data_IF_639936680621
#
_entry.id   IF_639936680621
#
_cell.length_a   1.000
_cell.length_b   1.000
_cell.length_c   1.000
_cell.angle_alpha   90.00
_cell.angle_beta   90.00
_cell.angle_gamma   90.00
#
_symmetry.space_group_name_H-M   'P 1'
#
loop_
_entity.id
_entity.type
_entity.pdbx_description
1 polymer ?
#
# COMPACT_ATOMS: atom_id res chain seq x y z
N UNK A 1 8.40 26.19 20.26
CA UNK A 1 9.42 24.94 19.88
C UNK A 1 8.35 23.87 19.61
N UNK A 2 9.34 23.12 18.48
CA UNK A 2 8.58 21.72 17.94
C UNK A 2 8.76 20.68 18.66
N UNK A 3 8.07 19.74 18.95
CA UNK A 3 8.17 18.61 19.38
C UNK A 3 7.63 17.79 18.48
N UNK A 4 8.37 15.99 18.61
CA UNK A 4 7.84 15.05 17.64
C UNK A 4 7.76 13.96 19.13
N UNK A 5 6.63 13.54 18.65
CA UNK A 5 6.57 12.17 19.54
C UNK A 5 5.81 10.76 18.59
N UNK A 6 6.72 10.07 18.86
CA UNK A 6 6.92 8.50 18.40
C UNK A 6 5.11 7.91 18.61
N UNK A 7 4.48 7.80 18.15
CA UNK A 7 3.20 7.03 18.67
C UNK A 7 3.36 5.45 18.01
N UNK A 8 3.72 5.21 17.04
CA UNK A 8 3.87 4.07 16.23
C UNK A 8 4.92 4.09 15.41
N UNK A 9 5.18 2.64 14.47
CA UNK A 9 6.32 2.54 13.44
C UNK A 9 8.17 2.55 14.25
N UNK A 10 7.92 2.51 15.16
CA UNK A 10 9.20 2.47 15.91
C UNK A 10 9.37 0.72 16.67
N UNK A 11 10.64 0.89 16.58
CA UNK A 11 10.68 -0.58 16.19
C UNK A 11 10.17 -2.01 15.47
N UNK A 12 8.90 -1.42 15.09
CA UNK A 12 8.65 -2.25 13.91
C UNK A 12 8.14 -1.55 12.35
N UNK A 13 7.72 -2.23 11.68
CA UNK A 13 7.38 -1.69 10.22
C UNK A 13 6.02 -0.65 10.30
N UNK A 14 5.17 -1.52 10.99
CA UNK A 14 3.85 -1.14 10.84
C UNK A 14 2.95 -0.23 11.94
N UNK A 15 2.07 0.36 11.59
CA UNK A 15 1.09 1.02 12.31
C UNK A 15 1.74 2.58 12.73
N UNK A 16 1.99 3.36 10.98
CA UNK A 16 2.73 4.64 11.15
C UNK A 16 1.74 5.80 11.81
N UNK A 17 2.30 6.32 13.05
CA UNK A 17 1.68 7.68 13.74
C UNK A 17 2.56 8.37 14.22
N UNK A 18 2.35 9.29 14.03
CA UNK A 18 4.08 10.81 14.43
C UNK A 18 3.64 12.08 15.05
N UNK A 19 3.55 12.69 16.19
CA UNK A 19 2.81 13.88 16.14
C UNK A 19 3.47 15.01 16.70
N UNK A 20 3.65 15.61 15.85
CA UNK A 20 4.17 16.86 15.29
C UNK A 20 3.56 18.23 16.43
N UNK A 21 3.64 18.55 17.15
CA UNK A 21 3.68 20.11 17.78
C UNK A 21 4.52 20.86 17.70
N UNK A 22 4.01 21.98 16.96
CA UNK A 22 4.62 22.76 15.53
C UNK A 22 3.46 24.27 15.61
N UNK A 23 4.43 25.31 15.82
CA UNK A 23 3.57 26.67 16.02
C UNK A 23 2.06 26.68 16.64
N UNK A 24 2.02 26.13 17.47
CA UNK A 24 0.69 26.01 18.30
C UNK A 24 0.00 24.82 17.48
N UNK A 25 0.03 24.03 16.55
CA UNK A 25 -0.47 23.28 16.25
C UNK A 25 -0.67 21.62 16.56
N UNK A 26 -1.45 20.50 16.37
CA UNK A 26 -1.52 19.44 16.65
C UNK A 26 -1.43 18.64 15.32
N UNK A 27 -0.41 18.08 14.81
CA UNK A 27 -0.41 17.62 13.36
C UNK A 27 -0.01 16.16 13.64
N UNK A 28 -1.01 14.91 13.34
CA UNK A 28 -0.47 13.48 12.76
C UNK A 28 -0.14 13.36 11.99
N UNK A 29 1.07 13.16 11.52
CA UNK A 29 1.79 12.21 10.22
C UNK A 29 1.83 10.89 10.29
N UNK A 30 0.98 10.14 8.96
CA UNK A 30 0.48 9.08 9.11
C UNK A 30 -0.72 8.73 10.33
N UNK A 31 -1.45 7.44 10.10
CA UNK A 31 -2.76 7.08 10.84
C UNK A 31 -2.87 5.75 10.89
N UNK A 32 -2.34 5.16 10.45
CA UNK A 32 -1.76 4.36 9.96
C UNK A 32 -2.39 2.47 11.10
N UNK A 33 -2.31 1.84 10.90
CA UNK A 33 -2.90 0.27 11.57
C UNK A 33 -1.45 -0.63 11.74
N UNK A 34 -1.36 -1.26 13.01
CA UNK A 34 -0.52 -1.98 13.33
C UNK A 34 -0.81 -3.52 12.22
N UNK A 35 0.04 -4.13 11.89
CA UNK A 35 -0.15 -5.37 11.08
C UNK A 35 0.82 -6.46 11.55
N UNK A 36 0.81 -7.82 11.33
CA UNK A 36 1.35 -8.92 12.01
C UNK A 36 1.49 -9.59 12.81
N UNK A 37 2.09 -9.58 13.86
CA UNK A 37 1.76 -10.91 14.86
C UNK A 37 0.42 -10.08 16.15
N UNK A 38 -0.28 -10.96 16.24
CA UNK A 38 -1.25 -10.60 17.23
C UNK A 38 -1.03 -9.43 18.38
N UNK A 39 0.21 -9.78 19.26
CA UNK A 39 1.07 -8.68 20.22
C UNK A 39 0.79 -7.39 19.43
N UNK A 40 1.74 -7.40 18.08
CA UNK A 40 1.19 -6.00 17.67
C UNK A 40 -0.26 -5.50 17.30
N UNK A 41 -1.16 -6.02 16.54
CA UNK A 41 -2.24 -5.76 15.70
C UNK A 41 -3.40 -5.55 16.89
N UNK A 42 -2.71 -5.65 18.49
CA UNK A 42 -3.83 -5.35 20.01
C UNK A 42 -3.33 -4.03 20.33
N UNK A 43 -2.13 -3.75 19.51
CA UNK A 43 -2.27 -1.80 20.10
C UNK A 43 -3.28 -0.80 18.88
N UNK A 44 -3.58 -1.57 17.99
CA UNK A 44 -4.66 -1.21 17.47
C UNK A 44 -6.10 -0.82 18.50
N UNK A 45 -5.91 -1.57 19.57
CA UNK A 45 -7.44 -1.47 20.58
C UNK A 45 -7.11 -0.78 21.30
N UNK A 46 -6.06 -0.23 21.83
CA UNK A 46 -5.92 0.38 23.00
C UNK A 46 -6.29 2.00 22.88
N UNK A 47 -6.63 2.55 24.11
CA UNK A 47 -7.22 3.81 23.92
C UNK A 47 -5.75 5.01 23.43
N UNK A 48 -5.99 5.77 22.20
CA UNK A 48 -4.65 6.74 21.66
C UNK A 48 -4.46 7.75 22.94
N UNK A 49 -3.12 7.87 22.70
CA UNK A 49 -2.66 8.62 24.04
C UNK A 49 -2.76 9.98 24.30
N UNK A 50 -3.69 10.73 23.12
CA UNK A 50 -4.07 12.08 23.15
C UNK A 50 -5.63 12.23 22.61
N UNK A 51 -6.14 13.10 23.37
CA UNK A 51 -7.72 12.99 22.61
C UNK A 51 -7.61 13.32 20.99
N UNK A 52 -8.47 12.73 20.29
CA UNK A 52 -7.99 12.69 18.79
C UNK A 52 -8.79 14.38 18.21
N UNK A 53 -9.55 14.84 19.33
CA UNK A 53 -9.97 15.98 19.00
C UNK A 53 -9.49 17.04 19.27
N UNK A 54 -8.06 16.78 20.05
CA UNK A 54 -7.16 17.59 19.59
C UNK A 54 -6.02 18.26 18.57
N UNK A 55 -6.18 17.40 17.62
CA UNK A 55 -5.37 17.57 16.56
C UNK A 55 -5.97 18.25 15.48
N UNK A 56 -5.67 19.50 14.74
CA UNK A 56 -5.51 20.49 13.86
C UNK A 56 -5.72 19.67 12.60
N UNK A 57 -4.49 19.05 12.18
CA UNK A 57 -4.18 17.89 10.71
C UNK A 57 -4.14 16.64 11.19
N UNK A 58 -4.49 15.83 9.78
CA UNK A 58 -3.51 14.41 10.06
C UNK A 58 -2.64 14.73 8.26
N UNK A 59 -1.84 14.47 8.13
CA UNK A 59 -1.16 14.34 6.80
C UNK A 59 -0.94 13.27 6.42
N UNK A 60 -1.36 12.39 5.52
CA UNK A 60 -0.84 11.12 4.70
C UNK A 60 0.30 11.20 3.84
N UNK A 61 1.29 10.38 4.06
CA UNK A 61 2.16 9.99 3.16
C UNK A 61 1.56 9.34 1.78
N UNK A 62 1.35 8.12 2.28
CA UNK A 62 0.59 7.56 1.22
C UNK A 62 -0.47 6.33 1.88
N UNK A 63 -1.71 6.08 0.36
CA UNK A 63 -2.58 5.06 0.94
C UNK A 63 -2.49 3.77 1.74
N UNK A 64 -0.99 3.34 1.89
CA UNK A 64 -1.37 2.25 2.77
C UNK A 64 -1.87 1.54 4.06
N UNK A 65 -2.56 0.71 4.16
CA UNK A 65 -3.11 0.52 5.74
C UNK A 65 -2.40 0.62 6.68
N UNK A 66 -1.23 0.34 7.03
CA UNK A 66 -0.35 0.62 7.68
C UNK A 66 0.12 2.30 7.77
N UNK A 67 -0.55 3.30 6.97
CA UNK A 67 -0.56 4.54 7.04
C UNK A 67 -1.58 5.32 6.99
N UNK A 68 -2.74 4.78 6.70
CA UNK A 68 -4.01 5.37 6.78
C UNK A 68 -4.90 4.30 7.40
N UNK A 69 -4.93 3.28 7.94
CA UNK A 69 -6.11 2.16 8.10
C UNK A 69 -6.16 2.84 9.16
N UNK A 70 -6.07 3.23 10.33
CA UNK A 70 -6.33 3.73 11.72
C UNK A 70 -7.06 5.15 11.29
N UNK A 71 -7.19 5.95 10.14
CA UNK A 71 -8.13 7.23 10.47
C UNK A 71 -9.38 6.87 11.20
N UNK A 72 -10.28 5.78 10.24
CA UNK A 72 -11.64 5.83 10.76
C UNK A 72 -11.84 5.36 12.00
N UNK A 73 -11.19 4.90 12.94
CA UNK A 73 -11.04 4.41 14.36
C UNK A 73 -10.70 6.12 14.96
N UNK A 74 -9.67 6.58 14.39
CA UNK A 74 -9.37 8.27 14.89
C UNK A 74 -10.57 9.01 14.49
N UNK A 75 -11.08 9.03 13.86
CA UNK A 75 -12.48 9.91 13.12
C UNK A 75 -13.73 9.52 14.36
N UNK A 76 -14.11 8.56 14.19
CA UNK A 76 -14.77 8.27 15.26
C UNK A 76 -14.70 8.57 16.31
N UNK A 77 -13.74 8.54 17.12
CA UNK A 77 -13.03 8.83 18.43
C UNK A 77 -12.71 10.67 18.64
N UNK A 78 -13.56 11.34 17.69
CA UNK A 78 -13.25 12.57 17.86
C UNK A 78 -12.57 13.74 16.76
N UNK A 79 -11.63 13.08 15.80
CA UNK A 79 -10.83 13.86 14.87
C UNK A 79 -12.11 14.45 14.16
N UNK A 80 -11.92 15.67 13.57
CA UNK A 80 -12.79 17.02 12.66
C UNK A 80 -11.71 17.75 11.88
N UNK A 81 -10.84 17.47 11.58
CA UNK A 81 -9.58 18.60 11.30
C UNK A 81 -9.29 17.60 9.61
N UNK A 82 -8.61 18.75 8.70
CA UNK A 82 -8.34 18.14 7.79
C UNK A 82 -7.22 16.96 7.77
N UNK A 83 -7.88 16.27 6.49
CA UNK A 83 -6.91 14.88 6.39
C UNK A 83 -6.01 15.25 4.95
N UNK A 84 -4.97 15.74 5.39
CA UNK A 84 -3.96 16.07 3.74
C UNK A 84 -3.08 14.97 3.42
N UNK A 85 -2.96 15.40 1.67
CA UNK A 85 -2.85 14.02 1.44
C UNK A 85 -2.76 14.30 -0.56
N UNK A 86 -2.33 13.53 -1.42
CA UNK A 86 -2.25 13.66 -2.73
C UNK A 86 -3.47 13.49 -3.29
N UNK A 87 -4.25 13.65 -4.39
CA UNK A 87 -5.42 13.48 -5.00
C UNK A 87 -5.48 11.47 -5.53
N UNK A 88 -4.39 11.15 -5.48
CA UNK A 88 -4.34 9.39 -6.07
C UNK A 88 -4.29 9.00 -4.23
N UNK A 89 -3.31 9.70 -3.81
CA UNK A 89 -3.85 8.65 -2.45
C UNK A 89 -5.28 8.87 -1.76
N UNK A 90 -5.66 9.96 -1.81
CA UNK A 90 -6.94 10.12 -1.31
C UNK A 90 -8.38 9.34 -1.77
N UNK A 91 -7.91 9.12 -3.50
CA UNK A 91 -8.81 8.10 -4.15
C UNK A 91 -8.15 6.44 -3.66
N UNK A 92 -7.08 6.02 -3.69
CA UNK A 92 -6.65 4.74 -3.03
C UNK A 92 -7.14 4.50 -1.73
N UNK A 93 -7.43 5.53 -0.85
CA UNK A 93 -7.58 5.51 0.47
C UNK A 93 -9.24 5.44 0.43
N UNK A 94 -10.06 5.90 -0.42
CA UNK A 94 -11.73 5.45 -0.87
C UNK A 94 -11.94 3.97 -1.08
N UNK A 95 -10.80 3.01 -1.75
CA UNK A 95 -11.29 1.76 -1.74
C UNK A 95 -10.23 0.98 -0.69
N UNK A 96 -8.83 1.44 -0.39
CA UNK A 96 -8.60 0.31 0.51
C UNK A 96 -9.43 0.63 2.21
N UNK A 97 -10.01 1.83 2.50
CA UNK A 97 -10.55 1.78 3.74
C UNK A 97 -12.12 1.27 4.06
N UNK A 98 -12.49 1.09 2.95
CA UNK A 98 -13.62 0.38 3.01
C UNK A 98 -13.72 -0.96 2.69
N UNK A 99 -13.01 -1.41 1.97
CA UNK A 99 -12.38 -2.63 1.94
C UNK A 99 -12.26 -3.12 3.46
N UNK A 100 -10.83 -2.68 3.81
CA UNK A 100 -10.55 -2.73 5.34
C UNK A 100 -11.54 -2.90 6.38
N UNK A 101 -12.44 -1.38 6.25
CA UNK A 101 -13.65 -2.05 7.06
C UNK A 101 -14.72 -2.95 6.62
N UNK A 102 -14.65 -3.57 5.25
CA UNK A 102 -15.75 -4.86 5.23
C UNK A 102 -15.07 -5.77 5.78
N UNK A 103 -13.77 -5.88 5.08
CA UNK A 103 -13.14 -7.89 6.29
C UNK A 103 -13.11 -7.18 8.00
N UNK A 104 -12.84 -5.89 8.48
CA UNK A 104 -13.33 -6.42 9.60
C UNK A 104 -14.45 -6.87 10.42
N UNK A 105 -15.80 -6.26 9.51
CA UNK A 105 -17.02 -6.04 9.84
C UNK A 105 -17.47 -8.01 9.64
N UNK A 106 -16.90 -8.63 8.82
CA UNK A 106 -16.85 -10.07 8.48
C UNK A 106 -16.16 -10.83 9.66
N UNK A 107 -14.88 -10.76 9.59
CA UNK A 107 -14.10 -11.11 10.73
C UNK A 107 -14.96 -10.96 11.96
N UNK A 108 -15.28 -9.99 12.87
CA UNK A 108 -16.48 -9.64 13.74
C UNK A 108 -17.69 -10.44 13.60
N UNK A 109 -18.54 -10.83 12.50
CA UNK A 109 -19.42 -11.96 12.48
C UNK A 109 -19.34 -12.51 12.40
N UNK A 110 -18.14 -13.29 12.16
CA UNK A 110 -17.16 -14.81 11.92
C UNK A 110 -17.39 -15.16 13.62
N UNK A 111 -16.76 -14.52 13.70
CA UNK A 111 -15.95 -14.72 15.54
C UNK A 111 -17.71 -14.68 16.30
N UNK A 112 -18.70 -13.79 16.22
CA UNK A 112 -19.96 -13.54 16.68
C UNK A 112 -20.67 -15.16 16.70
N UNK A 113 -20.54 -15.39 15.20
CA UNK A 113 -21.43 -16.73 14.95
C UNK A 113 -20.43 -18.29 15.60
N UNK A 114 -19.27 -18.03 15.91
CA UNK A 114 -18.12 -19.56 16.04
C UNK A 114 -17.41 -19.18 17.71
N UNK A 115 -18.12 -17.69 18.81
CA UNK A 115 -18.56 -17.80 19.86
C UNK A 115 -16.62 -17.98 20.16
N UNK A 116 -15.42 -17.29 19.62
CA UNK A 116 -14.25 -17.81 20.14
C UNK A 116 -13.66 -16.11 20.11
N UNK A 117 -14.41 -15.16 20.50
CA UNK A 117 -14.12 -13.59 20.55
C UNK A 117 -13.52 -13.34 22.16
N UNK A 118 -12.91 -12.40 22.95
CA UNK A 118 -12.88 -12.07 23.58
C UNK A 118 -14.17 -11.38 24.15
N UNK A 119 -14.68 -10.23 23.18
CA UNK A 119 -15.46 -9.28 23.32
C UNK A 119 -16.88 -10.01 23.04
N UNK A 120 -17.87 -9.36 24.00
CA UNK A 120 -19.12 -10.41 23.54
C UNK A 120 -20.28 -9.08 23.73
N UNK A 121 -20.72 -8.60 22.16
CA UNK A 121 -20.21 -9.32 20.69
C UNK A 121 -18.95 -8.90 20.09
N UNK A 122 -18.32 -9.17 19.29
CA UNK A 122 -17.43 -9.11 18.90
C UNK A 122 -17.44 -8.09 18.23
N UNK A 123 -16.64 -6.92 17.85
CA UNK A 123 -16.66 -5.65 17.05
C UNK A 123 -15.65 -5.20 16.39
N UNK A 124 -16.00 -5.03 15.09
CA UNK A 124 -14.56 -4.57 14.20
C UNK A 124 -14.03 -3.26 15.07
N UNK A 125 -12.90 -3.25 14.34
CA UNK A 125 -12.08 -1.84 14.63
C UNK A 125 -12.65 -0.01 14.52
N UNK A 126 -13.44 -0.45 12.88
CA UNK A 126 -14.12 0.52 12.83
C UNK A 126 -15.38 0.15 11.17
N UNK A 127 -16.46 0.57 11.15
CA UNK A 127 -17.35 -0.24 9.85
C UNK A 127 -16.97 0.85 9.10
N UNK A 128 -17.99 -0.18 7.82
CA UNK A 128 -18.10 0.59 6.16
C UNK A 128 -18.17 2.41 6.75
N UNK A 129 -19.33 2.56 7.54
CA UNK A 129 -19.81 4.15 7.85
C UNK A 129 -18.90 4.85 8.25
N UNK A 130 -17.87 4.13 9.03
CA UNK A 130 -16.60 4.82 9.66
C UNK A 130 -15.75 5.39 8.41
N UNK A 131 -15.40 4.63 7.64
CA UNK A 131 -14.90 4.81 6.90
C UNK A 131 -15.45 5.88 5.83
N UNK A 132 -16.68 5.65 5.66
CA UNK A 132 -17.45 6.67 4.51
C UNK A 132 -17.06 8.38 5.11
N UNK A 133 -17.12 8.01 6.72
CA UNK A 133 -16.99 9.55 7.15
C UNK A 133 -15.95 10.15 7.10
N UNK A 134 -14.67 9.35 7.43
CA UNK A 134 -13.33 10.00 7.31
C UNK A 134 -13.15 10.36 5.54
N UNK A 135 -13.77 10.18 5.00
CA UNK A 135 -13.03 9.97 3.23
C UNK A 135 -14.16 11.69 2.97
N UNK A 136 -14.68 12.31 3.98
CA UNK A 136 -15.44 13.54 4.01
C UNK A 136 -14.05 14.74 4.52
N UNK A 137 -13.61 14.14 5.28
CA UNK A 137 -12.43 14.68 5.61
C UNK A 137 -11.08 14.93 4.86
N UNK A 138 -11.13 14.31 3.63
CA UNK A 138 -9.83 14.34 2.70
C UNK A 138 -9.74 15.75 1.90
N UNK A 139 -8.60 16.61 2.47
CA UNK A 139 -8.20 17.48 1.67
C UNK A 139 -6.81 17.29 0.63
N UNK A 140 -7.22 16.68 -0.55
CA UNK A 140 -6.28 16.48 -1.16
C UNK A 140 -5.68 17.76 -2.13
N UNK A 141 -4.19 17.73 -2.63
CA UNK A 141 -3.58 18.49 -3.26
C UNK A 141 -2.59 18.09 -3.39
N UNK A 142 -1.96 18.90 -5.03
CA UNK A 142 -0.97 18.49 -5.57
C UNK A 142 0.60 18.40 -5.05
N UNK A 143 1.24 17.29 -5.52
CA UNK A 143 2.36 17.84 -5.64
C UNK A 143 2.79 19.24 -6.55
N UNK A 144 4.07 19.75 -5.82
CA UNK A 144 4.80 21.53 -5.89
C UNK A 144 3.88 22.47 -4.89
N UNK A 145 2.37 21.98 -4.77
CA UNK A 145 1.63 22.92 -4.09
C UNK A 145 1.80 23.03 -2.29
N UNK A 146 1.73 24.01 -1.73
CA UNK A 146 1.83 24.47 -0.33
C UNK A 146 0.87 24.63 -0.09
N UNK A 147 0.08 23.98 1.08
CA UNK A 147 -0.55 24.43 2.13
C UNK A 147 -0.21 24.60 3.31
N UNK A 148 -1.07 25.63 3.51
CA UNK A 148 -0.49 26.37 4.70
C UNK A 148 -1.57 26.44 5.85
N UNK A 149 -0.42 25.97 7.06
CA UNK A 149 -0.94 25.32 8.17
C UNK A 149 -1.11 26.66 8.97
N UNK A 150 -0.31 27.67 9.38
CA UNK A 150 -0.58 28.90 10.05
C UNK A 150 0.03 30.11 9.50
N UNK A 151 0.19 31.41 9.65
CA UNK A 151 0.82 32.15 8.71
C UNK A 151 2.35 31.77 9.09
N UNK A 152 2.94 31.14 9.94
CA UNK A 152 4.61 30.81 9.85
C UNK A 152 5.07 29.65 9.17
N UNK A 153 3.57 28.11 9.13
CA UNK A 153 4.12 27.03 8.88
C UNK A 153 3.11 26.76 7.41
N UNK A 154 3.79 25.91 6.62
CA UNK A 154 3.84 25.67 5.28
C UNK A 154 4.00 23.88 5.52
N UNK A 155 3.14 23.28 4.76
CA UNK A 155 3.41 21.99 4.06
C UNK A 155 3.63 21.71 2.70
N UNK A 156 4.92 21.35 2.17
CA UNK A 156 4.87 20.61 0.90
C UNK A 156 5.00 19.26 0.45
N UNK A 157 4.25 18.81 -0.47
CA UNK A 157 4.27 17.38 -0.79
C UNK A 157 5.03 17.67 -2.32
N UNK A 158 5.99 16.59 -2.15
CA UNK A 158 6.93 15.91 -2.79
C UNK A 158 6.63 14.16 -3.43
N UNK A 159 6.99 13.94 -4.27
CA UNK A 159 6.87 12.77 -4.88
C UNK A 159 7.93 11.61 -4.34
N UNK A 160 7.58 10.97 -3.50
CA UNK A 160 8.36 9.60 -2.86
C UNK A 160 8.45 8.13 -3.69
N UNK A 161 7.87 8.11 -5.31
CA UNK A 161 8.16 7.19 -5.45
C UNK A 161 7.79 5.83 -5.40
N UNK A 162 7.35 5.56 -4.00
CA UNK A 162 6.56 4.59 -3.40
C UNK A 162 5.27 3.62 -4.30
N UNK A 163 4.45 4.38 -4.36
CA UNK A 163 3.14 4.32 -4.75
C UNK A 163 2.44 5.54 -5.54
N UNK A 164 1.28 5.03 -6.21
CA UNK A 164 1.10 5.89 -6.76
C UNK A 164 0.47 7.03 -5.93
N UNK A 165 0.91 8.54 -5.81
CA UNK A 165 0.71 9.80 -5.28
C UNK A 165 1.11 9.45 -3.83
N UNK A 166 2.08 8.92 -3.62
CA UNK A 166 3.31 8.68 -1.95
C UNK A 166 3.85 9.72 -2.01
N UNK A 167 4.07 10.26 -0.81
CA UNK A 167 4.92 11.89 -0.88
C UNK A 167 5.65 11.87 0.13
N UNK A 168 6.65 12.57 0.32
CA UNK A 168 7.87 12.82 0.99
C UNK A 168 7.17 14.72 1.23
N UNK A 169 6.64 14.83 2.75
CA UNK A 169 5.77 15.70 3.56
C UNK A 169 7.04 16.59 4.05
N UNK A 170 7.10 17.78 2.95
CA UNK A 170 8.53 18.87 3.75
C UNK A 170 7.27 20.19 4.36
N UNK A 171 7.80 19.51 6.07
CA UNK A 171 6.99 20.96 6.46
C UNK A 171 8.05 22.30 7.00
N UNK A 172 7.71 23.53 6.47
CA UNK A 172 8.74 24.34 6.71
C UNK A 172 8.14 25.25 7.50
N UNK A 173 8.86 25.72 8.61
CA UNK A 173 8.39 26.77 9.00
C UNK A 173 9.54 28.06 9.81
N UNK A 174 8.72 29.03 10.21
CA UNK A 174 9.80 30.29 10.65
C UNK A 174 9.61 30.56 11.89
N UNK A 175 11.04 30.40 12.80
CA UNK A 175 10.91 30.80 14.41
C UNK A 175 11.96 31.84 14.73
N UNK A 176 11.37 32.53 15.06
CA UNK A 176 12.58 33.67 15.62
C UNK A 176 13.80 34.60 14.37
N UNK A 177 12.77 34.90 13.35
CA UNK A 177 13.51 35.08 12.19
C UNK A 177 15.19 33.73 11.55
N UNK A 178 14.58 32.61 11.97
CA UNK A 178 14.99 31.63 11.33
C UNK A 178 14.08 30.30 10.77
N UNK A 179 14.62 29.73 9.67
CA UNK A 179 13.82 28.60 8.43
C UNK A 179 14.37 27.64 9.42
N UNK A 180 12.94 26.60 9.20
CA UNK A 180 13.81 25.56 10.21
C UNK A 180 12.59 24.46 8.86
N UNK A 181 12.88 23.54 8.27
CA UNK A 181 12.41 22.69 7.28
C UNK A 181 12.59 20.76 8.10
N UNK A 182 11.72 20.33 8.21
CA UNK A 182 11.49 18.94 8.64
C UNK A 182 10.83 18.08 7.35
N UNK A 183 11.41 17.17 7.32
CA UNK A 183 11.09 15.87 6.15
C UNK A 183 10.71 14.65 6.87
N UNK A 184 9.36 14.77 6.33
CA UNK A 184 9.26 12.44 6.66
C UNK A 184 9.12 12.12 4.95
N UNK A 185 9.91 10.67 4.83
CA UNK A 185 10.18 10.38 3.60
C UNK A 185 8.66 8.94 3.42
N UNK A 186 7.95 9.05 4.38
CA UNK A 186 7.01 7.72 4.44
C UNK A 186 7.78 6.58 4.56
N UNK A 187 7.14 5.97 3.12
CA UNK A 187 7.50 4.99 2.64
C UNK A 187 8.58 5.34 1.35
N UNK A 188 9.68 4.92 1.00
CA UNK A 188 10.57 5.71 -0.38
C UNK A 188 10.63 4.54 -1.28
N UNK A 189 10.50 5.22 -2.27
CA UNK A 189 10.72 4.54 -3.70
C UNK A 189 12.00 4.06 -4.07
N UNK A 190 12.02 3.50 -4.80
CA UNK A 190 13.51 3.39 -5.89
C UNK A 190 13.75 3.67 -6.60
N UNK A 191 14.58 3.99 -7.02
CA UNK A 191 14.81 5.00 -8.78
C UNK A 191 14.51 3.94 -9.87
N UNK A 192 14.15 3.64 -10.76
CA UNK A 192 14.30 3.02 -11.81
C UNK A 192 12.88 1.94 -11.50
N UNK A 193 12.15 2.11 -10.66
CA UNK A 193 10.82 1.40 -10.51
C UNK A 193 9.83 1.85 -11.91
N UNK A 194 9.68 0.83 -12.89
CA UNK A 194 8.64 1.14 -14.01
C UNK A 194 7.41 1.66 -13.59
N UNK A 195 6.97 2.52 -14.27
CA UNK A 195 5.47 3.20 -14.27
C UNK A 195 5.18 4.26 -13.35
N UNK A 196 6.34 4.89 -12.02
CA UNK A 196 6.02 5.45 -11.02
C UNK A 196 7.38 6.19 -11.49
N UNK A 197 6.86 7.51 -11.32
CA UNK A 197 8.51 8.11 -10.86
C UNK A 197 8.97 8.18 -10.16
N UNK A 198 10.68 8.61 -10.18
CA UNK A 198 11.74 8.13 -8.99
C UNK A 198 11.59 10.05 -7.66
N UNK A 199 11.95 9.46 -6.91
CA UNK A 199 11.70 10.14 -5.30
C UNK A 199 12.22 11.59 -5.37
N UNK A 200 11.29 12.57 -5.36
CA UNK A 200 11.77 13.56 -5.26
C UNK A 200 12.74 13.99 -4.54
N UNK A 201 14.35 15.10 -4.99
CA UNK A 201 15.52 15.20 -3.94
C UNK A 201 14.49 16.70 -3.52
N UNK A 202 14.89 16.32 -1.66
CA UNK A 202 14.73 17.45 -1.00
C UNK A 202 15.74 18.47 -0.65
N UNK A 203 16.39 19.39 -0.50
CA UNK A 203 17.31 20.46 -0.42
C UNK A 203 17.08 20.94 0.83
N UNK A 204 18.07 21.65 1.40
CA UNK A 204 18.05 21.85 3.14
C UNK A 204 17.16 21.38 3.78
N UNK A 205 17.37 20.32 4.61
CA UNK A 205 16.52 19.87 5.12
C UNK A 205 17.28 19.82 6.60
N UNK A 206 16.51 20.22 7.77
CA UNK A 206 17.42 20.31 9.15
C UNK A 206 17.10 18.87 10.10
N UNK A 207 15.94 18.22 9.61
CA UNK A 207 15.32 17.12 10.38
C UNK A 207 15.07 15.82 9.43
N UNK A 208 15.29 14.95 8.56
CA UNK A 208 15.03 14.05 8.08
C UNK A 208 14.66 12.68 9.30
N UNK A 209 12.97 12.38 8.70
CA UNK A 209 12.54 10.95 9.36
C UNK A 209 12.61 10.20 8.68
N UNK A 210 13.55 9.21 8.78
CA UNK A 210 13.51 8.19 7.41
C UNK A 210 12.78 6.84 7.70
N UNK A 211 12.37 6.11 7.09
CA UNK A 211 12.12 4.77 7.20
C UNK A 211 13.32 4.11 7.20
N UNK A 212 13.47 2.72 7.61
CA UNK A 212 13.76 1.58 7.88
C UNK A 212 13.80 0.61 7.39
N UNK A 213 12.70 0.22 6.64
CA UNK A 213 12.40 -1.40 6.45
C UNK A 213 13.31 -2.23 5.71
N UNK A 214 14.36 -1.69 4.84
CA UNK A 214 15.71 -2.62 4.74
C UNK A 214 16.76 -2.15 5.03
N UNK A 215 16.69 -1.04 6.32
CA UNK A 215 17.94 -0.42 7.11
C UNK A 215 19.01 -2.34 7.64
N UNK A 216 18.50 -2.96 7.37
CA UNK A 216 19.42 -4.07 7.89
C UNK A 216 20.41 -5.26 7.29
N UNK A 217 19.92 -4.64 5.62
CA UNK A 217 20.64 -5.06 4.47
C UNK A 217 20.67 -4.60 3.21
N UNK A 218 21.87 -4.84 2.49
CA UNK A 218 21.90 -4.26 1.09
C UNK A 218 20.90 -5.31 -0.06
N UNK A 219 21.02 -4.42 -0.94
CA UNK A 219 19.98 -5.40 -2.15
C UNK A 219 21.10 -5.88 -2.94
N UNK A 220 20.50 -6.64 -3.25
CA UNK A 220 21.24 -7.29 -3.89
C UNK A 220 21.50 -7.09 -5.73
N UNK A 221 22.31 -7.19 -6.38
CA UNK A 221 23.08 -6.56 -7.36
C UNK A 221 21.97 -7.40 -8.73
N UNK A 222 21.10 -8.36 -8.44
CA UNK A 222 20.74 -8.69 -9.54
C UNK A 222 19.61 -7.97 -10.19
N UNK A 223 18.79 -7.89 -11.39
CA UNK A 223 18.23 -7.38 -12.39
C UNK A 223 17.29 -8.01 -11.83
N UNK A 224 16.10 -7.21 -11.40
CA UNK A 224 14.85 -7.54 -11.30
C UNK A 224 14.04 -8.22 -11.91
N UNK A 225 13.98 -7.48 -13.18
CA UNK A 225 13.73 -7.45 -14.68
C UNK A 225 14.02 -8.77 -15.28
N UNK A 226 15.43 -9.16 -15.03
CA UNK A 226 15.80 -10.84 -15.66
C UNK A 226 15.40 -11.40 -15.11
N UNK A 227 15.41 -11.60 -13.37
CA UNK A 227 14.79 -12.91 -12.56
C UNK A 227 13.43 -13.09 -12.96
N UNK A 228 13.06 -11.81 -13.02
CA UNK A 228 10.95 -12.47 -13.41
C UNK A 228 11.03 -12.86 -14.60
N UNK A 229 11.67 -12.59 -15.87
CA UNK A 229 11.93 -12.82 -17.06
C UNK A 229 12.18 -14.89 -17.00
N UNK A 230 13.14 -14.94 -16.15
CA UNK A 230 13.71 -16.52 -15.69
C UNK A 230 12.69 -17.29 -15.40
N UNK A 231 11.94 -16.59 -13.83
CA UNK A 231 10.52 -17.28 -13.40
C UNK A 231 10.01 -17.34 -13.95
N UNK A 232 9.34 -16.78 -15.11
CA UNK A 232 8.21 -16.72 -15.40
C UNK A 232 8.46 -18.04 -16.80
N UNK A 233 9.39 -17.65 -17.32
CA UNK A 233 9.54 -18.43 -18.64
C UNK A 233 10.24 -20.39 -17.95
N UNK A 234 10.82 -20.55 -17.09
CA UNK A 234 11.38 -21.83 -16.05
C UNK A 234 10.62 -21.83 -15.99
N UNK A 235 9.13 -21.60 -15.40
CA UNK A 235 7.66 -22.05 -14.64
C UNK A 235 6.93 -22.62 -15.70
N UNK A 236 6.76 -22.28 -16.95
CA UNK A 236 6.12 -22.19 -18.14
C UNK A 236 6.61 -23.36 -18.43
N UNK A 237 8.05 -23.40 -18.72
CA UNK A 237 8.62 -24.60 -19.66
C UNK A 237 8.13 -25.77 -18.82
N UNK A 238 8.35 -25.71 -17.65
CA UNK A 238 8.06 -27.18 -16.55
C UNK A 238 6.55 -27.52 -16.76
N UNK A 239 4.94 -26.62 -17.43
CA UNK A 239 3.99 -27.44 -17.62
C UNK A 239 3.53 -26.75 -16.23
N UNK A 240 3.84 -25.91 -15.53
CA UNK A 240 2.84 -25.38 -14.14
C UNK A 240 2.33 -24.04 -14.21
N UNK A 241 1.60 -23.26 -13.55
CA UNK A 241 1.26 -22.06 -13.42
C UNK A 241 2.30 -21.31 -12.23
N UNK A 242 2.03 -20.13 -12.64
CA UNK A 242 2.80 -19.15 -11.53
C UNK A 242 1.99 -18.41 -10.84
N UNK A 243 2.09 -18.31 -9.71
CA UNK A 243 1.07 -17.76 -8.60
C UNK A 243 1.82 -16.54 -7.84
N UNK A 244 1.27 -15.58 -7.92
CA UNK A 244 2.06 -13.89 -7.57
C UNK A 244 1.35 -13.68 -6.25
N UNK A 245 1.40 -14.04 -5.20
CA UNK A 245 0.56 -13.00 -4.06
C UNK A 245 1.04 -11.71 -4.20
N UNK A 246 0.24 -10.37 -4.26
CA UNK A 246 0.67 -9.20 -4.66
C UNK A 246 -0.55 -8.45 -3.52
N UNK A 247 0.52 -7.19 -3.62
CA UNK A 247 -0.48 -6.08 -3.23
C UNK A 247 -1.54 -5.63 -4.09
N UNK A 248 -2.72 -5.38 -3.55
CA UNK A 248 -3.25 -4.86 -4.57
C UNK A 248 -3.22 -3.45 -5.02
N UNK A 249 -2.57 -2.89 -4.39
CA UNK A 249 -2.16 -1.37 -4.74
C UNK A 249 -0.87 -0.88 -4.68
N UNK A 250 -0.09 -0.78 -6.18
CA UNK A 250 1.29 -0.17 -6.50
C UNK A 250 1.86 -1.68 -7.03
N UNK A 251 1.60 -2.88 -6.15
CA UNK A 251 2.63 -3.77 -6.89
C UNK A 251 2.15 -5.11 -7.71
N UNK A 252 0.58 -4.99 -7.73
CA UNK A 252 -0.41 -5.39 -8.94
C UNK A 252 0.00 -5.18 -10.52
N UNK A 253 -0.21 -3.33 -10.41
CA UNK A 253 0.08 -2.67 -11.24
C UNK A 253 0.90 -2.36 -11.88
N UNK A 254 2.36 -2.25 -11.13
CA UNK A 254 3.54 -2.74 -11.76
C UNK A 254 4.37 -3.64 -12.17
N UNK A 255 3.52 -4.81 -11.93
CA UNK A 255 3.59 -6.07 -12.88
C UNK A 255 2.82 -6.44 -13.57
N UNK A 256 1.56 -5.43 -14.17
CA UNK A 256 0.76 -6.02 -15.16
C UNK A 256 1.55 -5.18 -16.05
N UNK A 257 2.35 -4.05 -15.84
CA UNK A 257 3.11 -3.03 -16.51
C UNK A 257 4.28 -3.75 -17.40
N UNK A 258 5.01 -4.34 -16.33
CA UNK A 258 5.99 -5.14 -16.61
C UNK A 258 5.80 -6.49 -17.61
N UNK A 259 4.76 -6.78 -17.00
CA UNK A 259 4.39 -8.04 -17.93
C UNK A 259 4.01 -8.08 -19.85
N UNK A 260 3.26 -6.83 -19.80
CA UNK A 260 3.04 -6.07 -20.96
C UNK A 260 4.25 -5.58 -21.82
N UNK A 261 5.03 -4.95 -21.11
CA UNK A 261 6.28 -5.07 -21.75
C UNK A 261 7.24 -6.16 -22.06
N UNK A 262 7.57 -6.87 -20.82
CA UNK A 262 7.91 -8.07 -21.51
C UNK A 262 7.75 -9.10 -22.75
N UNK A 263 6.45 -9.01 -22.75
CA UNK A 263 5.29 -9.34 -24.05
C UNK A 263 5.77 -8.89 -25.11
N UNK A 264 5.81 -7.68 -25.04
CA UNK A 264 6.17 -6.48 -26.61
C UNK A 264 7.61 -6.49 -27.24
N UNK A 265 8.66 -7.12 -25.60
CA UNK A 265 9.95 -7.07 -26.33
C UNK A 265 9.69 -8.42 -26.99
N UNK A 266 9.19 -9.51 -26.52
CA UNK A 266 9.63 -11.31 -27.03
C UNK A 266 9.92 -11.81 -25.84
N UNK A 267 10.43 -11.02 -24.34
CA UNK A 267 11.03 -12.22 -23.48
C UNK A 267 9.98 -12.63 -22.98
N UNK A 268 8.91 -12.55 -22.84
CA UNK A 268 8.11 -13.62 -22.44
C UNK A 268 6.99 -13.78 -23.51
N UNK A 269 6.29 -15.34 -23.60
CA UNK A 269 5.06 -15.26 -24.83
C UNK A 269 4.09 -14.84 -23.83
N UNK A 270 2.87 -14.56 -25.21
CA UNK A 270 1.61 -14.10 -24.56
C UNK A 270 1.00 -15.67 -23.50
N UNK A 271 0.68 -15.37 -22.54
CA UNK A 271 0.40 -16.25 -21.12
C UNK A 271 -1.06 -15.60 -20.72
N UNK A 272 -2.05 -16.43 -20.35
CA UNK A 272 -3.59 -16.03 -19.99
C UNK A 272 -2.72 -15.55 -18.36
N UNK A 273 -2.89 -14.26 -18.01
CA UNK A 273 -2.83 -13.69 -17.06
C UNK A 273 -4.08 -13.29 -16.32
N UNK A 274 -4.93 -13.87 -15.59
CA UNK A 274 -5.43 -13.58 -14.09
C UNK A 274 -5.32 -12.91 -12.65
N UNK A 275 -5.97 -11.56 -12.79
CA UNK A 275 -6.29 -10.87 -12.04
C UNK A 275 -7.23 -10.95 -10.87
N UNK A 276 -7.13 -11.62 -9.75
CA UNK A 276 -8.04 -12.34 -9.11
C UNK A 276 -7.83 -11.14 -7.62
N UNK A 277 -8.48 -10.20 -7.80
CA UNK A 277 -8.43 -9.45 -6.52
C UNK A 277 -9.57 -8.06 -6.62
N UNK A 278 -10.70 -8.22 -6.40
CA UNK A 278 -11.50 -7.04 -6.45
C UNK A 278 -11.24 -5.53 -5.94
N UNK A 279 -10.18 -5.42 -5.04
CA UNK A 279 -9.67 -4.28 -4.99
C UNK A 279 -8.48 -3.77 -5.87
N UNK A 280 -7.90 -4.64 -6.04
CA UNK A 280 -6.45 -4.32 -7.28
C UNK A 280 -7.31 -4.23 -8.19
N UNK A 281 -8.20 -4.52 -8.72
CA UNK A 281 -8.86 -4.20 -10.47
C UNK A 281 -9.34 -3.00 -9.66
N UNK A 282 -10.10 -2.50 -8.53
CA UNK A 282 -10.43 -1.15 -8.57
C UNK A 282 -9.37 0.17 -7.99
N UNK A 283 -8.04 -0.57 -7.79
CA UNK A 283 -7.02 0.24 -7.79
C UNK A 283 -6.44 0.68 -8.79
N UNK A 284 -6.88 -0.28 -10.39
CA UNK A 284 -6.09 -0.42 -11.71
C UNK A 284 -6.55 0.45 -12.31
N UNK A 285 -8.05 0.61 -12.29
CA UNK A 285 -8.76 1.81 -12.39
C UNK A 285 -8.74 3.31 -12.56
N UNK A 286 -8.12 3.68 -10.75
CA UNK A 286 -7.67 4.99 -10.33
C UNK A 286 -5.92 5.27 -11.06
N UNK A 287 -5.07 3.79 -11.58
CA UNK A 287 -4.04 4.19 -11.95
C UNK A 287 -4.37 4.59 -13.42
N UNK A 288 -5.13 3.81 -14.25
CA UNK A 288 -5.18 4.75 -15.29
C UNK A 288 -6.16 6.24 -15.51
N UNK A 289 -6.53 6.74 -14.46
CA UNK A 289 -7.12 7.89 -14.04
C UNK A 289 -5.79 9.11 -13.69
N UNK A 290 -4.66 8.32 -13.19
CA UNK A 290 -3.71 8.99 -12.55
C UNK A 290 -2.16 9.36 -13.31
N UNK A 291 -2.52 9.43 -15.09
CA UNK A 291 -0.77 9.18 -15.66
C UNK A 291 -0.11 10.85 -15.45
N UNK A 292 -0.77 11.62 -15.04
CA UNK A 292 0.44 13.01 -14.80
C UNK A 292 1.30 12.40 -13.78
N UNK A 293 1.14 11.30 -12.86
CA UNK A 293 2.08 11.25 -11.41
C UNK A 293 2.63 9.60 -12.62
N UNK A 294 2.92 9.62 -13.37
CA UNK A 294 3.88 8.36 -14.21
C UNK A 294 4.75 8.77 -14.52
N UNK A 295 5.92 8.41 -14.99
CA UNK A 295 7.22 8.04 -15.64
C UNK A 295 6.80 8.93 -16.66
N UNK A 296 7.74 9.48 -17.87
CA UNK A 296 7.72 10.25 -19.17
C UNK A 296 6.96 8.90 -20.15
N UNK A 297 7.82 7.95 -19.89
CA UNK A 297 7.80 6.77 -20.68
C UNK A 297 6.21 6.07 -20.78
N UNK A 298 5.71 5.44 -19.37
CA UNK A 298 4.79 5.88 -20.23
C UNK A 298 3.67 6.30 -20.18
N UNK A 299 3.44 7.68 -19.62
CA UNK A 299 2.86 8.71 -20.04
C UNK A 299 2.89 8.96 -21.62
N UNK A 300 4.28 8.97 -22.73
CA UNK A 300 4.17 8.98 -23.60
C UNK A 300 3.14 7.33 -24.57
N UNK A 301 3.60 6.57 -23.65
CA UNK A 301 2.93 5.20 -24.54
C UNK A 301 1.14 5.43 -24.24
N UNK A 302 0.86 5.90 -22.89
CA UNK A 302 -0.46 6.70 -22.76
C UNK A 302 -0.89 7.18 -23.83
N UNK A 303 -0.31 8.15 -24.20
CA UNK A 303 -0.33 9.43 -25.37
C UNK A 303 -0.85 9.03 -26.39
N UNK A 304 0.38 7.40 -26.94
CA UNK A 304 -0.05 6.89 -28.34
C UNK A 304 -0.79 6.01 -28.45
N UNK A 305 -2.14 6.18 -27.19
CA UNK A 305 -3.12 4.92 -27.47
C UNK A 305 -3.05 3.91 -26.98
N UNK A 306 -2.17 3.64 -25.90
CA UNK A 306 -1.89 2.15 -25.63
C UNK A 306 -2.05 2.07 -23.99
N UNK A 307 -3.50 0.97 -24.09
CA UNK A 307 -3.25 0.74 -22.57
C UNK A 307 -2.19 0.30 -21.88
N UNK A 308 -1.94 0.80 -20.67
CA UNK A 308 0.02 0.64 -20.21
C UNK A 308 0.08 -0.58 -19.25
N UNK A 309 -1.08 -0.73 -18.64
CA UNK A 309 -1.51 -1.78 -17.86
C UNK A 309 -1.91 -2.76 -18.43
N UNK A 310 -2.22 -3.15 -19.56
CA UNK A 310 -2.91 -4.37 -20.47
C UNK A 310 -2.00 -5.70 -21.13
N UNK A 311 -1.65 -6.24 -20.68
CA UNK A 311 -1.05 -7.29 -21.21
C UNK A 311 -1.99 -7.98 -22.63
N UNK A 312 -2.04 -8.84 -23.41
CA UNK A 312 -1.87 -9.11 -24.30
C UNK A 312 -3.19 -10.02 -24.22
N UNK A 313 -3.07 -10.97 -22.65
CA UNK A 313 -4.39 -12.19 -22.49
C UNK A 313 -4.53 -11.90 -21.10
N UNK A 314 -5.05 -10.67 -20.72
CA UNK A 314 -5.26 -10.28 -19.40
C UNK A 314 -6.72 -10.62 -18.96
N UNK A 315 -6.79 -11.19 -17.73
CA UNK A 315 -8.08 -11.98 -17.92
C UNK A 315 -8.48 -11.43 -16.11
N UNK A 316 -9.66 -10.22 -16.20
CA UNK A 316 -9.71 -9.71 -14.62
C UNK A 316 -10.80 -10.46 -14.26
N UNK A 317 -10.80 -10.80 -13.24
CA UNK A 317 -11.64 -11.88 -12.27
C UNK A 317 -12.82 -10.96 -10.53
N UNK A 318 -13.70 -10.58 -11.11
CA UNK A 318 -14.40 -9.63 -9.88
C UNK A 318 -15.22 -10.25 -9.13
N UNK A 319 -15.97 -11.12 -9.68
CA UNK A 319 -17.26 -12.19 -8.33
C UNK A 319 -16.22 -13.63 -8.50
N UNK A 320 -16.78 -14.18 -7.38
CA UNK A 320 -16.47 -15.08 -7.13
C UNK A 320 -16.16 -16.75 -8.07
N UNK A 321 -17.62 -16.40 -8.67
CA UNK A 321 -17.32 -17.57 -9.78
C UNK A 321 -16.13 -17.44 -10.86
N UNK A 322 -15.99 -16.24 -11.09
CA UNK A 322 -15.14 -16.05 -12.07
C UNK A 322 -13.28 -16.63 -11.19
N UNK A 323 -13.24 -16.64 -9.71
CA UNK A 323 -12.03 -16.50 -9.16
C UNK A 323 -12.20 -18.25 -9.26
N UNK A 324 -13.26 -19.23 -9.19
CA UNK A 324 -13.56 -20.16 -9.40
C UNK A 324 -13.22 -21.13 -10.08
N UNK A 325 -13.57 -20.47 -11.64
CA UNK A 325 -13.33 -20.65 -12.88
C UNK A 325 -11.93 -20.92 -13.44
N UNK A 326 -10.86 -19.92 -12.81
CA UNK A 326 -9.43 -19.93 -13.06
C UNK A 326 -9.01 -21.56 -12.68
N UNK A 327 -9.53 -22.59 -11.41
CA UNK A 327 -9.27 -23.59 -10.59
C UNK A 327 -9.31 -24.59 -12.08
N UNK A 328 -10.12 -24.39 -13.46
CA UNK A 328 -9.83 -25.20 -14.85
C UNK A 328 -9.19 -25.27 -15.37
N UNK A 329 -7.91 -24.15 -14.99
CA UNK A 329 -6.76 -23.69 -15.95
C UNK A 329 -5.68 -24.37 -14.89
N UNK A 330 -5.25 -25.69 -14.87
CA UNK A 330 -4.35 -26.53 -13.92
C UNK A 330 -3.11 -25.91 -14.43
N UNK A 331 -2.61 -25.40 -15.48
CA UNK A 331 -1.27 -25.13 -15.80
C UNK A 331 -0.72 -23.62 -17.32
N UNK A 332 0.26 -23.26 -17.47
CA UNK A 332 0.35 -22.53 -18.32
C UNK A 332 -0.27 -20.89 -18.16
N UNK A 333 -0.84 -20.61 -16.73
CA UNK A 333 -1.14 -18.93 -16.36
C UNK A 333 -0.61 -18.74 -15.65
N UNK A 334 -0.52 -16.78 -15.56
CA UNK A 334 -0.27 -16.30 -14.45
C UNK A 334 -1.53 -15.92 -13.70
N UNK A 335 -1.51 -15.99 -12.27
CA UNK A 335 -2.62 -15.43 -11.09
C UNK A 335 -1.67 -14.76 -10.28
N UNK A 336 -2.21 -13.54 -10.31
CA UNK A 336 -1.68 -12.47 -9.25
C UNK A 336 -3.22 -12.47 -8.36
N UNK A 337 -3.15 -12.85 -7.08
CA UNK A 337 -3.92 -11.85 -6.07
C UNK A 337 -3.42 -11.51 -5.16
N UNK A 338 -4.20 -10.99 -4.44
CA UNK A 338 -4.31 -10.55 -2.87
C UNK A 338 -4.66 -11.45 -1.98
N UNK A 339 -3.62 -11.96 -0.80
CA UNK A 339 -2.90 -10.52 -0.57
C UNK A 339 -1.49 -10.98 -0.57
N UNK A 340 -0.62 -9.85 -0.78
CA UNK A 340 0.90 -9.99 -0.78
C UNK A 340 1.45 -10.16 -0.09
N UNK A 341 1.58 -10.78 1.63
CA UNK A 341 1.57 -11.58 2.32
C UNK A 341 1.32 -12.64 2.56
N UNK A 342 0.32 -13.26 1.73
CA UNK A 342 -0.32 -14.13 2.47
C UNK A 342 -0.98 -14.81 3.31
N UNK A 343 -1.58 -13.56 3.89
CA UNK A 343 -1.88 -13.74 5.20
C UNK A 343 -4.00 -13.71 5.18
N UNK A 344 -4.45 -13.56 3.87
CA UNK A 344 -6.05 -13.80 3.92
C UNK A 344 -5.88 -13.59 2.20
N UNK A 345 -7.33 -13.55 2.03
CA UNK A 345 -7.99 -13.48 0.44
C UNK A 345 -7.86 -14.57 -0.45
N UNK A 346 -8.10 -14.18 -1.34
CA UNK A 346 -8.53 -15.35 -2.31
C UNK A 346 -6.75 -16.12 -2.98
N UNK A 347 -5.77 -15.62 -2.72
CA UNK A 347 -4.16 -16.27 -2.73
C UNK A 347 -4.31 -17.69 -2.02
N UNK A 348 -4.79 -17.34 -1.26
CA UNK A 348 -5.18 -18.44 0.10
C UNK A 348 -5.39 -20.22 -1.22
N UNK A 349 -7.12 -19.88 -1.41
CA UNK A 349 -7.42 -21.00 -2.18
C UNK A 349 -6.27 -20.97 -3.62
N UNK A 350 -5.88 -20.34 -4.35
CA UNK A 350 -4.70 -20.65 -5.35
C UNK A 350 -3.58 -21.46 -5.05
N UNK A 351 -3.10 -20.97 -3.53
CA UNK A 351 -2.21 -21.82 -2.93
C UNK A 351 -2.25 -23.03 -2.74
N UNK A 352 -3.75 -23.25 -2.19
CA UNK A 352 -4.07 -24.35 -1.73
C UNK A 352 -4.06 -25.64 -2.72
N UNK A 353 -4.60 -25.39 -4.07
CA UNK A 353 -4.83 -25.60 -5.19
C UNK A 353 -3.49 -25.80 -5.71
N UNK A 354 -2.76 -25.18 -5.82
CA UNK A 354 -1.45 -25.29 -6.75
C UNK A 354 -0.35 -25.65 -5.96
N UNK A 355 -0.48 -25.58 -4.81
CA UNK A 355 1.16 -26.24 -3.83
C UNK A 355 1.40 -27.87 -3.94
N UNK A 356 0.38 -28.41 -4.18
CA UNK A 356 1.07 -29.80 -4.08
C UNK A 356 1.56 -30.08 -5.62
N UNK A 357 1.09 -29.58 -6.91
CA UNK A 357 1.65 -29.59 -7.85
C UNK A 357 3.40 -29.38 -8.22
N UNK A 358 4.59 -30.19 -7.55
CA UNK A 358 5.59 -29.24 -7.95
C UNK A 358 6.23 -29.19 -9.46
N UNK A 359 5.70 -29.13 -10.17
CA UNK A 359 5.45 -28.17 -11.76
C UNK A 359 5.05 -26.49 -11.32
N UNK A 360 4.31 -26.37 -10.27
CA UNK A 360 4.35 -24.76 -9.71
C UNK A 360 4.92 -23.95 -9.54
N UNK A 361 4.77 -22.84 -9.40
CA UNK A 361 5.78 -21.85 -9.16
C UNK A 361 5.27 -20.83 -7.91
N UNK A 362 5.64 -20.59 -6.98
CA UNK A 362 4.72 -19.14 -6.16
C UNK A 362 5.82 -18.32 -6.27
N UNK A 363 5.77 -17.02 -6.67
CA UNK A 363 6.90 -16.13 -6.64
C UNK A 363 6.58 -14.77 -5.69
N UNK A 364 7.08 -15.05 -4.44
CA UNK A 364 6.81 -13.98 -3.50
C UNK A 364 7.88 -12.41 -3.95
N UNK A 365 7.05 -11.48 -4.65
CA UNK A 365 7.59 -9.88 -4.82
C UNK A 365 7.69 -8.86 -4.00
N UNK A 366 7.36 -9.05 -2.78
CA UNK A 366 7.48 -8.20 -2.23
C UNK A 366 7.64 -8.35 -0.46
N UNK A 367 7.77 -7.61 0.16
CA UNK A 367 8.46 -7.50 1.91
C UNK A 367 7.33 -8.50 2.36
N UNK A 368 8.31 -9.50 3.28
CA UNK A 368 7.56 -10.31 4.17
C UNK A 368 7.52 -10.34 5.81
N UNK A 369 6.72 -9.39 5.97
CA UNK A 369 6.50 -9.33 8.02
C UNK A 369 6.21 -10.27 8.55
N UNK A 370 7.08 -10.23 9.61
CA UNK A 370 7.01 -11.03 10.51
C UNK A 370 5.75 -11.98 10.87
N UNK A 371 5.62 -13.37 11.09
CA UNK A 371 4.54 -14.03 11.44
C UNK A 371 3.30 -14.12 10.61
N UNK A 372 3.49 -14.08 9.28
CA UNK A 372 2.95 -13.97 8.03
C UNK A 372 3.15 -15.49 7.18
N UNK A 373 2.28 -16.14 6.82
CA UNK A 373 2.51 -16.99 5.91
C UNK A 373 3.69 -16.78 4.74
N UNK A 374 3.39 -16.29 4.31
CA UNK A 374 4.26 -15.21 3.10
C UNK A 374 6.10 -15.56 3.92
N UNK A 375 6.01 -14.90 5.11
CA UNK A 375 7.53 -14.96 5.60
C UNK A 375 8.00 -16.40 6.01
N UNK A 376 6.68 -17.49 6.10
CA UNK A 376 6.81 -18.92 6.68
C UNK A 376 7.77 -19.38 5.73
N UNK A 377 7.13 -19.26 4.20
CA UNK A 377 7.53 -19.39 3.21
C UNK A 377 8.70 -19.38 2.52
N UNK A 378 9.05 -17.74 2.59
CA UNK A 378 10.26 -17.58 2.32
C UNK A 378 11.18 -17.94 3.21
N UNK A 379 11.10 -18.40 4.32
CA UNK A 379 11.86 -18.67 5.06
C UNK A 379 12.58 -20.13 5.25
N UNK A 380 11.46 -21.24 4.57
CA UNK A 380 11.32 -22.15 4.16
C UNK A 380 10.82 -22.73 5.51
N UNK A 381 10.95 -22.61 6.99
CA UNK A 381 9.92 -22.83 8.30
C UNK A 381 8.94 -23.79 7.94
N UNK A 382 9.30 -24.71 8.85
CA UNK A 382 8.76 -25.58 8.86
C UNK A 382 7.17 -25.29 9.66
#
# INVERSE_FOLDING_TARGET
>A
MAKLTFYGATGTVTGSRFHLEIDGKNILIDCGMFQGPKRIRLKNWEVFPVPPSSFDFVILTHAHIDHSGYLPKFVREGFNGKIICTHATAELCKVMLKDSAHIQEEDAKWANKKGFSKHSPAEPLYTKEDAIKTLNLFHPIHYGDFFKLSENTRIKLHDSGHILGSALIDIKTKIDDKSRKILFSGDLGRPEIPVLNEPDQVYNVDYLILESTYGQRLHESSDPISDLVEVVNRSMKRGGSLVIPAFSVGRTQTLLYLLRLLEEEGKIPSYPIYVDSPMAIDALEIFKDHIKDFDLYARMQKMQGKDIFQPKNLHICRTREDSMSINKHRSGCIIISASGMVTGGRILHHMAQRLPDNKNTILLMGYQAEGTRGRVIQERKE
#
